data_IF_637016076180
#
_entry.id   IF_637016076180
#
_cell.length_a   1.000
_cell.length_b   1.000
_cell.length_c   1.000
_cell.angle_alpha   90.00
_cell.angle_beta   90.00
_cell.angle_gamma   90.00
#
_symmetry.space_group_name_H-M   'P 1'
#
loop_
_entity.id
_entity.type
_entity.pdbx_description
1 polymer ?
#
# COMPACT_ATOMS: atom_id res chain seq x y z
N UNK A 1 17.56 14.66 15.60
CA UNK A 1 16.24 13.67 16.12
C UNK A 1 15.81 13.95 15.14
N UNK A 2 15.16 13.14 13.95
CA UNK A 2 13.95 13.22 13.25
C UNK A 2 13.05 12.79 13.77
N UNK A 3 11.73 13.26 14.17
CA UNK A 3 10.31 13.04 13.97
C UNK A 3 9.76 12.84 12.49
N UNK A 4 8.53 11.62 12.84
CA UNK A 4 7.89 11.89 11.73
C UNK A 4 6.67 11.91 12.40
N UNK A 5 5.98 12.58 11.43
CA UNK A 5 4.82 13.27 11.95
C UNK A 5 3.56 13.65 10.97
N UNK A 6 2.48 13.39 11.38
CA UNK A 6 1.46 14.23 10.42
C UNK A 6 1.13 13.21 9.15
N UNK A 7 0.13 12.23 8.33
CA UNK A 7 -0.22 12.53 7.06
C UNK A 7 -0.18 14.04 6.23
N UNK A 8 0.48 14.16 5.34
CA UNK A 8 0.47 14.80 4.36
C UNK A 8 -0.41 14.26 3.34
N UNK A 9 -0.28 12.83 2.80
CA UNK A 9 -1.21 12.07 1.17
C UNK A 9 -0.34 11.18 1.33
N UNK A 10 -1.18 10.58 0.65
CA UNK A 10 -1.46 8.98 0.12
C UNK A 10 -0.96 9.14 -1.74
N UNK A 11 -0.29 8.83 -2.26
CA UNK A 11 0.27 8.89 -3.73
C UNK A 11 0.17 7.57 -4.33
N UNK A 12 -0.35 7.19 -5.49
CA UNK A 12 -0.15 6.04 -5.62
C UNK A 12 0.11 6.00 -7.34
N UNK A 13 0.72 5.18 -8.06
CA UNK A 13 0.73 4.54 -9.46
C UNK A 13 1.05 3.48 -9.46
N UNK A 14 0.08 3.57 -10.96
CA UNK A 14 -0.07 1.93 -11.66
C UNK A 14 1.43 1.21 -11.82
N UNK A 15 1.95 0.46 -11.99
CA UNK A 15 2.97 -0.42 -12.16
C UNK A 15 4.08 0.04 -11.22
N UNK A 16 5.47 -0.79 -11.60
CA UNK A 16 6.55 -0.46 -11.27
C UNK A 16 7.60 1.27 -11.47
N UNK A 17 8.63 1.30 -10.54
CA UNK A 17 9.05 2.12 -11.23
C UNK A 17 10.38 1.55 -12.04
N UNK A 18 10.90 1.98 -13.10
CA UNK A 18 12.09 1.74 -14.04
C UNK A 18 13.18 1.65 -13.46
N UNK A 19 13.38 2.04 -12.29
CA UNK A 19 14.96 2.21 -11.38
C UNK A 19 14.59 2.66 -10.25
N UNK A 20 15.19 2.33 -9.30
CA UNK A 20 15.52 3.12 -7.55
C UNK A 20 16.11 4.22 -7.55
N UNK A 21 16.59 5.18 -8.95
CA UNK A 21 17.29 5.87 -8.64
C UNK A 21 16.16 7.61 -9.34
N UNK A 22 15.70 7.04 -9.63
CA UNK A 22 14.63 8.12 -9.79
C UNK A 22 14.05 7.91 -8.60
N UNK A 23 13.77 8.33 -7.87
CA UNK A 23 13.81 8.80 -5.91
C UNK A 23 12.36 8.98 -5.90
N UNK A 24 11.75 8.29 -5.83
CA UNK A 24 10.33 7.87 -5.55
C UNK A 24 9.40 9.90 -5.66
N UNK A 25 9.71 10.25 -7.07
CA UNK A 25 9.16 11.52 -6.67
C UNK A 25 7.37 11.41 -6.96
N UNK A 26 7.05 12.43 -6.36
CA UNK A 26 5.84 12.65 -6.95
C UNK A 26 5.27 12.74 -8.12
N UNK A 27 6.09 13.14 -9.42
CA UNK A 27 5.83 12.71 -10.56
C UNK A 27 5.23 12.00 -10.93
N UNK A 28 4.14 11.99 -12.10
CA UNK A 28 3.13 10.87 -12.08
C UNK A 28 2.72 9.68 -11.36
N UNK A 29 2.66 10.34 -10.12
CA UNK A 29 2.04 9.46 -8.97
C UNK A 29 0.75 10.09 -8.64
N UNK A 30 -0.68 9.90 -8.00
CA UNK A 30 -1.88 10.88 -7.87
C UNK A 30 -2.71 10.36 -6.26
N UNK A 31 -3.06 10.82 -5.99
CA UNK A 31 -3.91 10.59 -4.89
C UNK A 31 -4.87 9.59 -5.35
N UNK A 32 -5.26 9.43 -3.96
CA UNK A 32 -6.12 7.75 -4.34
C UNK A 32 -7.35 8.73 -3.76
N UNK A 33 -7.51 9.92 -3.16
CA UNK A 33 -8.55 11.12 -2.89
C UNK A 33 -8.05 11.44 -0.72
N UNK A 34 -9.39 12.18 -0.54
CA UNK A 34 -8.51 12.59 0.85
C UNK A 34 -8.44 11.46 1.96
N UNK A 35 -7.96 11.15 2.33
CA UNK A 35 -7.93 10.11 3.75
C UNK A 35 -8.59 10.31 4.88
N UNK A 36 -8.96 9.41 5.03
CA UNK A 36 -9.55 10.03 6.43
C UNK A 36 -9.00 10.15 7.89
N UNK A 37 -9.24 10.73 8.38
CA UNK A 37 -8.70 11.28 9.90
C UNK A 37 -8.47 10.16 10.96
N UNK A 38 -7.07 9.78 11.02
CA UNK A 38 -6.65 8.72 12.02
C UNK A 38 -7.25 7.28 11.94
N UNK A 39 -7.16 7.00 10.37
CA UNK A 39 -6.95 5.73 9.73
C UNK A 39 -5.54 5.00 9.18
N UNK A 40 -4.98 6.38 8.55
CA UNK A 40 -3.55 5.86 8.25
C UNK A 40 -2.68 5.28 9.15
N UNK A 41 -2.63 3.92 8.67
CA UNK A 41 -1.53 3.42 9.87
C UNK A 41 -0.25 2.17 8.57
N UNK A 42 0.62 2.32 9.56
CA UNK A 42 1.76 1.59 9.23
C UNK A 42 1.54 0.30 9.80
N UNK A 43 1.70 -1.01 9.95
CA UNK A 43 2.11 -2.37 10.51
C UNK A 43 3.15 -3.42 9.84
N UNK A 44 3.85 -3.74 10.54
CA UNK A 44 5.15 -4.98 10.27
C UNK A 44 4.82 -6.29 10.73
N UNK A 45 4.18 -7.17 10.21
CA UNK A 45 4.04 -8.85 10.83
C UNK A 45 5.30 -9.28 10.97
N UNK A 46 5.63 -9.91 12.29
CA UNK A 46 6.66 -10.58 12.27
C UNK A 46 6.86 -11.91 10.89
N UNK A 47 8.22 -11.71 11.13
CA UNK A 47 8.30 -13.09 9.94
C UNK A 47 8.29 -14.54 10.47
N UNK A 48 8.09 -15.73 9.49
CA UNK A 48 8.10 -17.61 10.13
C UNK A 48 9.46 -17.66 9.35
N UNK A 49 10.06 -18.75 10.15
CA UNK A 49 10.49 -19.42 10.42
C UNK A 49 10.28 -20.84 9.92
N UNK A 50 10.56 -21.83 8.92
CA UNK A 50 10.16 -23.33 8.73
C UNK A 50 11.28 -23.75 9.05
N UNK A 51 11.31 -24.74 9.97
CA UNK A 51 12.88 -25.96 10.02
C UNK A 51 12.56 -27.05 9.63
N UNK A 52 13.56 -27.45 9.15
CA UNK A 52 13.57 -29.00 8.53
C UNK A 52 14.24 -30.03 9.31
N UNK A 53 13.83 -30.58 9.56
CA UNK A 53 14.31 -31.80 10.48
C UNK A 53 14.91 -32.78 9.78
N UNK A 54 16.20 -33.91 10.14
CA UNK A 54 15.90 -35.19 9.65
C UNK A 54 16.37 -35.90 10.69
N UNK A 55 15.60 -37.51 10.94
CA UNK A 55 15.01 -38.20 11.67
C UNK A 55 16.71 -38.79 12.46
N UNK A 56 17.82 -38.25 11.72
CA UNK A 56 19.14 -38.87 12.52
C UNK A 56 19.61 -37.75 13.38
N UNK A 57 19.18 -36.34 13.44
CA UNK A 57 19.75 -35.64 14.14
C UNK A 57 18.70 -34.69 14.53
N UNK A 58 19.49 -34.56 16.56
CA UNK A 58 17.88 -34.08 16.82
C UNK A 58 17.75 -32.11 16.63
N UNK A 59 18.75 -31.43 16.16
CA UNK A 59 18.72 -30.10 15.29
C UNK A 59 18.37 -29.79 14.10
N UNK A 60 17.47 -28.78 13.90
CA UNK A 60 17.33 -28.64 12.24
C UNK A 60 18.45 -28.70 11.09
N UNK A 61 18.36 -29.63 10.21
CA UNK A 61 19.31 -29.62 9.45
C UNK A 61 19.15 -28.03 8.23
N UNK A 62 18.05 -27.75 7.98
CA UNK A 62 17.78 -26.28 7.74
C UNK A 62 16.77 -25.33 8.08
N UNK A 63 16.75 -24.25 7.92
CA UNK A 63 15.96 -23.45 8.21
C UNK A 63 15.47 -22.65 7.35
N UNK A 64 14.77 -22.35 6.74
CA UNK A 64 13.88 -21.22 5.95
C UNK A 64 13.29 -20.09 6.26
N UNK A 65 13.60 -18.98 6.49
CA UNK A 65 12.78 -17.76 7.04
C UNK A 65 12.00 -17.07 5.99
N UNK A 66 10.84 -16.07 6.01
CA UNK A 66 10.15 -16.05 5.28
C UNK A 66 9.87 -14.36 6.23
N UNK A 67 10.18 -13.49 5.35
CA UNK A 67 10.18 -11.82 5.88
C UNK A 67 8.41 -11.83 6.51
N UNK A 68 8.25 -10.88 7.18
CA UNK A 68 7.36 -10.68 7.73
C UNK A 68 6.18 -9.53 6.90
N UNK A 69 5.30 -9.06 6.43
CA UNK A 69 4.51 -9.03 6.02
C UNK A 69 4.66 -7.29 6.67
N UNK A 70 4.75 -6.24 5.59
CA UNK A 70 5.02 -4.98 5.44
C UNK A 70 3.45 -3.88 5.02
N UNK A 71 2.74 -3.66 5.96
CA UNK A 71 1.21 -3.29 5.65
C UNK A 71 0.94 -1.53 6.02
N UNK A 72 0.09 -1.51 5.09
CA UNK A 72 -0.68 0.48 4.93
C UNK A 72 -1.65 0.13 4.83
N UNK A 73 -2.84 0.33 6.13
CA UNK A 73 -3.85 0.45 5.76
C UNK A 73 -4.14 2.43 5.75
N UNK A 74 -5.26 2.77 4.90
CA UNK A 74 -6.07 3.91 5.21
C UNK A 74 -7.01 3.87 4.40
N UNK A 75 -8.17 5.07 4.90
CA UNK A 75 -9.23 4.99 4.60
C UNK A 75 -9.38 6.19 3.37
N UNK A 76 -10.46 6.28 2.36
CA UNK A 76 -10.47 7.28 1.55
C UNK A 76 -12.11 7.55 1.93
N UNK A 77 -12.30 9.08 2.24
CA UNK A 77 -13.18 9.62 2.54
C UNK A 77 -14.17 10.44 1.72
N UNK A 78 -13.86 10.37 0.11
CA UNK A 78 -14.30 10.88 -1.14
C UNK A 78 -13.92 10.65 -2.45
N UNK A 79 -14.65 8.94 -2.25
CA UNK A 79 -14.25 8.19 -3.13
C UNK A 79 -15.01 8.77 -4.74
N UNK A 80 -14.35 9.14 -5.47
CA UNK A 80 -14.92 9.27 -6.75
C UNK A 80 -15.16 7.72 -7.79
N UNK A 81 -15.74 7.65 -9.05
CA UNK A 81 -16.03 6.42 -10.20
C UNK A 81 -14.75 6.48 -10.54
N UNK A 82 -13.95 6.95 -10.62
CA UNK A 82 -12.45 7.15 -11.31
C UNK A 82 -11.48 5.90 -9.99
N UNK A 83 -11.67 6.14 -8.99
CA UNK A 83 -11.12 5.57 -7.55
C UNK A 83 -11.85 4.15 -7.57
N UNK A 84 -12.79 4.36 -7.55
CA UNK A 84 -13.53 2.98 -7.32
C UNK A 84 -12.75 2.31 -8.46
N UNK A 85 -12.89 2.59 -9.78
CA UNK A 85 -12.16 2.06 -10.73
C UNK A 85 -10.80 1.49 -10.49
N UNK A 86 -9.82 2.31 -10.16
CA UNK A 86 -8.56 2.06 -9.49
C UNK A 86 -8.33 1.21 -8.63
N UNK A 87 -9.22 1.00 -7.57
CA UNK A 87 -9.27 0.30 -6.40
C UNK A 87 -9.79 -1.01 -6.49
N UNK A 88 -10.77 -1.40 -7.24
CA UNK A 88 -11.83 -2.41 -7.38
C UNK A 88 -11.83 -3.14 -8.58
N UNK A 89 -11.18 -2.15 -9.56
CA UNK A 89 -11.17 -2.66 -11.27
C UNK A 89 -12.72 -2.34 -11.43
N UNK A 90 -13.25 -3.16 -12.85
CA UNK A 90 -14.62 -2.68 -13.50
C UNK A 90 -14.72 -1.74 -14.21
N UNK A 91 -15.84 -1.30 -14.72
CA UNK A 91 -15.92 -0.03 -15.88
C UNK A 91 -16.67 0.75 -15.31
N UNK A 92 -16.41 2.32 -16.09
CA UNK A 92 -17.04 3.02 -15.53
C UNK A 92 -17.86 4.05 -17.23
N UNK A 93 -19.02 4.02 -17.33
CA UNK A 93 -19.70 4.41 -18.38
C UNK A 93 -20.91 5.55 -18.11
N UNK A 94 -20.44 6.45 -18.60
CA UNK A 94 -21.28 8.06 -17.58
C UNK A 94 -20.74 8.42 -16.72
N UNK A 95 -22.00 8.12 -15.47
CA UNK A 95 -21.89 8.80 -14.21
C UNK A 95 -22.18 7.07 -13.22
N UNK A 96 -21.91 5.90 -14.05
CA UNK A 96 -22.25 4.58 -13.19
C UNK A 96 -20.76 3.60 -13.21
N UNK A 97 -20.22 3.26 -11.98
CA UNK A 97 -19.39 2.19 -11.94
C UNK A 97 -19.87 0.87 -12.06
N UNK A 98 -19.26 -0.02 -12.81
CA UNK A 98 -19.50 -1.53 -12.16
C UNK A 98 -18.52 -2.08 -11.47
N UNK A 99 -19.24 -2.83 -10.80
CA UNK A 99 -18.03 -3.70 -10.19
C UNK A 99 -17.80 -4.72 -11.11
N UNK A 100 -16.79 -5.13 -10.78
CA UNK A 100 -16.07 -6.44 -11.93
C UNK A 100 -16.71 -8.01 -11.46
N UNK A 101 -16.80 -8.58 -12.38
CA UNK A 101 -17.68 -9.78 -11.77
C UNK A 101 -16.31 -10.96 -11.30
N UNK A 102 -15.05 -10.43 -11.62
CA UNK A 102 -14.13 -11.39 -11.33
C UNK A 102 -13.31 -10.39 -10.28
N UNK A 103 -12.50 -10.99 -9.43
CA UNK A 103 -11.97 -9.95 -8.64
C UNK A 103 -10.48 -10.12 -9.40
N UNK A 104 -10.18 -8.20 -9.61
CA UNK A 104 -9.25 -7.99 -10.15
C UNK A 104 -7.65 -7.65 -9.24
N UNK A 105 -6.54 -8.24 -9.54
CA UNK A 105 -5.45 -8.36 -8.43
C UNK A 105 -4.82 -6.51 -9.00
N UNK A 106 -5.09 -5.64 -7.96
CA UNK A 106 -4.61 -4.22 -8.36
C UNK A 106 -2.95 -4.36 -7.71
N UNK A 107 -1.86 -4.03 -8.32
CA UNK A 107 -1.17 -3.79 -7.92
C UNK A 107 -0.16 -2.26 -8.51
N UNK A 108 0.16 -1.54 -7.55
CA UNK A 108 0.34 -0.04 -7.52
C UNK A 108 1.75 0.14 -6.91
N UNK A 109 2.61 1.18 -7.25
CA UNK A 109 3.57 1.57 -6.63
C UNK A 109 2.96 2.91 -5.85
N UNK A 110 3.27 3.19 -4.27
CA UNK A 110 3.01 3.70 -3.61
C UNK A 110 3.99 4.99 -2.68
N UNK A 111 3.47 5.76 -2.62
CA UNK A 111 4.20 6.93 -1.57
C UNK A 111 3.65 7.37 -0.44
N UNK A 112 3.96 7.48 1.14
CA UNK A 112 2.96 7.06 2.09
C UNK A 112 4.07 8.75 2.55
N UNK A 113 3.71 9.81 2.15
CA UNK A 113 4.56 11.11 2.60
C UNK A 113 3.81 11.82 3.69
N UNK A 114 4.31 11.51 5.07
CA UNK A 114 4.07 12.52 6.04
C UNK A 114 4.67 13.54 5.97
N UNK A 115 3.57 14.58 7.62
CA UNK A 115 4.28 16.24 7.02
C UNK A 115 5.62 16.74 7.53
N UNK A 116 6.61 15.71 8.09
CA UNK A 116 7.83 15.93 8.72
C UNK A 116 8.64 14.52 9.08
N UNK A 117 9.20 14.44 8.55
CA UNK A 117 10.22 13.27 8.79
C UNK A 117 10.70 12.63 7.87
N UNK A 118 10.31 10.90 7.76
CA UNK A 118 10.79 10.03 6.88
C UNK A 118 9.46 9.59 6.22
N UNK A 119 9.57 9.93 4.78
CA UNK A 119 8.46 9.56 3.69
C UNK A 119 8.83 8.11 3.14
N UNK A 120 7.99 7.01 3.11
CA UNK A 120 8.19 5.58 3.14
C UNK A 120 7.67 5.58 1.18
N UNK A 121 8.51 4.69 0.23
CA UNK A 121 8.09 4.30 -0.75
C UNK A 121 8.04 2.80 -1.09
N UNK A 122 6.77 2.68 -1.47
CA UNK A 122 6.88 0.86 -2.14
C UNK A 122 6.92 0.80 -3.58
N UNK A 123 7.72 0.03 -4.32
CA UNK A 123 7.77 -0.29 -5.58
C UNK A 123 6.63 -1.05 -6.11
N UNK A 124 6.39 -1.79 -5.56
CA UNK A 124 4.80 -2.69 -5.39
C UNK A 124 4.31 -3.09 -4.38
N UNK A 125 3.29 -2.92 -4.04
CA UNK A 125 2.60 -3.31 -3.30
C UNK A 125 0.73 -3.62 -3.94
N UNK A 126 0.36 -4.64 -3.40
CA UNK A 126 -0.61 -5.42 -3.96
C UNK A 126 -1.89 -4.57 -3.03
N UNK A 127 -2.57 -4.46 -3.59
CA UNK A 127 -3.85 -2.78 -3.19
C UNK A 127 -5.32 -4.05 -2.98
N UNK A 128 -5.90 -3.89 -1.63
CA UNK A 128 -7.18 -4.76 -1.51
C UNK A 128 -7.93 -3.55 -0.77
N UNK A 129 -9.36 -3.28 -1.65
CA UNK A 129 -10.35 -1.96 -0.84
C UNK A 129 -11.78 -2.92 -0.85
N UNK A 130 -12.23 -2.27 0.06
CA UNK A 130 -13.59 -2.90 0.63
C UNK A 130 -14.33 -0.96 0.75
N UNK A 131 -15.38 -1.33 0.12
CA UNK A 131 -16.69 -0.50 0.87
C UNK A 131 -16.99 -0.67 2.00
N UNK A 132 -17.22 0.76 2.95
CA UNK A 132 -17.56 0.48 4.18
C UNK A 132 -18.61 1.52 4.25
N UNK A 133 -19.84 1.96 4.37
CA UNK A 133 -20.95 2.38 4.08
C UNK A 133 -21.99 2.92 5.22
N UNK A 134 -21.94 4.00 6.16
CA UNK A 134 -23.00 4.23 7.41
C UNK A 134 -23.51 5.14 6.68
N UNK A 135 -25.25 4.87 6.38
CA UNK A 135 -25.56 5.91 5.84
C UNK A 135 -26.95 6.65 6.84
N UNK A 136 -25.97 6.56 7.79
CA UNK A 136 -26.82 7.39 9.11
C UNK A 136 -26.93 9.07 8.86
N UNK A 137 -27.29 9.82 9.94
CA UNK A 137 -27.46 11.39 9.68
C UNK A 137 -25.48 11.37 9.78
N UNK A 138 -25.05 11.21 10.62
CA UNK A 138 -23.54 11.16 11.00
C UNK A 138 -22.89 10.39 10.29
N UNK A 139 -23.03 9.24 9.68
CA UNK A 139 -22.31 8.03 9.19
C UNK A 139 -21.63 8.66 7.65
N UNK A 140 -20.73 7.88 7.22
CA UNK A 140 -19.98 7.90 5.95
C UNK A 140 -19.64 7.14 4.77
N UNK A 141 -19.53 7.04 3.52
CA UNK A 141 -18.94 6.04 3.00
C UNK A 141 -17.64 6.59 3.21
N UNK A 142 -16.82 5.19 3.58
CA UNK A 142 -15.53 5.06 3.28
C UNK A 142 -15.26 3.69 2.34
N UNK A 143 -13.88 4.34 1.33
CA UNK A 143 -13.29 2.92 1.07
C UNK A 143 -11.91 2.68 1.63
N UNK A 144 -12.23 1.54 2.64
CA UNK A 144 -10.98 1.21 3.50
C UNK A 144 -10.03 0.44 2.18
N UNK A 145 -8.71 0.90 2.58
CA UNK A 145 -7.65 0.33 1.79
C UNK A 145 -6.46 -0.64 2.21
N UNK A 146 -6.56 -1.37 2.08
CA UNK A 146 -4.97 -2.64 2.42
C UNK A 146 -4.34 -2.08 1.39
N UNK A 147 -2.58 -1.57 1.86
CA UNK A 147 -1.90 -2.15 0.77
C UNK A 147 -0.61 -2.95 0.94
N UNK A 148 -0.37 -3.65 0.90
CA UNK A 148 0.43 -4.75 1.26
C UNK A 148 1.62 -4.75 0.29
N UNK A 149 3.08 -4.48 0.48
CA UNK A 149 4.23 -4.72 0.17
C UNK A 149 4.54 -5.62 -0.39
N UNK A 150 5.08 -6.03 -1.56
CA UNK A 150 5.19 -7.03 -2.53
C UNK A 150 7.02 -6.83 -2.92
N UNK A 151 7.19 -8.11 -2.88
CA UNK A 151 8.57 -8.38 -3.30
C UNK A 151 8.75 -7.43 -5.04
N UNK A 152 9.04 -6.51 -5.72
CA UNK A 152 9.29 -5.82 -6.93
C UNK A 152 9.82 -6.94 -7.70
N UNK A 153 9.08 -6.81 -9.12
CA UNK A 153 9.50 -7.55 -10.12
C UNK A 153 10.93 -7.36 -11.13
N UNK A 154 11.03 -5.79 -11.16
CA UNK A 154 11.65 -5.08 -11.48
C UNK A 154 13.33 -5.12 -10.76
N UNK A 155 14.18 -5.75 -11.73
CA UNK A 155 15.13 -6.14 -11.02
C UNK A 155 16.10 -4.79 -10.13
N UNK A 156 16.74 -5.00 -9.12
CA UNK A 156 17.30 -3.76 -8.59
C UNK A 156 16.54 -3.15 -7.87
N UNK A 157 14.83 -2.91 -7.68
CA UNK A 157 14.32 -3.02 -6.50
C UNK A 157 14.03 -3.45 -5.57
N UNK A 158 14.21 -2.94 -4.24
CA UNK A 158 14.14 -2.75 -3.13
C UNK A 158 12.47 -3.24 -2.50
N UNK A 159 12.04 -4.08 -1.91
CA UNK A 159 10.63 -3.80 -1.31
C UNK A 159 10.06 -2.72 -0.66
N UNK A 160 10.82 -1.54 -0.55
CA UNK A 160 10.63 -0.45 0.46
C UNK A 160 11.95 0.38 0.37
N UNK A 161 11.33 1.11 0.10
CA UNK A 161 12.31 2.48 0.57
C UNK A 161 12.09 3.63 1.96
N UNK A 162 12.99 4.12 2.45
CA UNK A 162 12.77 5.20 3.40
C UNK A 162 13.88 6.19 3.51
N UNK A 163 12.88 7.54 2.82
CA UNK A 163 13.91 8.78 2.64
C UNK A 163 13.31 10.10 3.37
N UNK A 164 13.99 10.93 3.82
CA UNK A 164 13.99 12.23 4.49
C UNK A 164 12.82 13.02 3.32
N UNK A 165 11.68 13.61 3.88
CA UNK A 165 10.85 14.60 3.83
C UNK A 165 11.56 15.94 3.83
N UNK A 166 12.29 16.50 2.25
CA UNK A 166 12.59 17.33 2.30
C UNK A 166 12.28 18.74 3.33
N UNK A 167 12.88 19.52 4.07
CA UNK A 167 11.86 20.68 4.90
C UNK A 167 11.88 21.67 3.76
N UNK A 168 10.62 21.62 3.69
CA UNK A 168 10.62 23.43 2.69
C UNK A 168 10.43 24.82 3.59
#
# INVERSE_FOLDING_TARGET
MVITLGLSKILGKTGEPANATATFTETGYTTFGLTYQDTAKMSQEDGEETEFYAEEIDDPVEVMGKEGKTIFNFSIMNPDLTTLKRLFGGEVASNVWAYPDASTQIEESLIILPRKGLKFSVPRAKIKAKLNGEFSKKGLLLVEVTATAMKPNTEGLKKLYVGLVNPK
#
